data_IF_175911647138
#
_entry.id   IF_175911647138
#
_cell.length_a   1.000
_cell.length_b   1.000
_cell.length_c   1.000
_cell.angle_alpha   90.00
_cell.angle_beta   90.00
_cell.angle_gamma   90.00
#
_symmetry.space_group_name_H-M   'P 1'
#
loop_
_entity.id
_entity.type
_entity.pdbx_description
1 polymer ?
#
# COMPACT_ATOMS: atom_id res chain seq x y z
N UNK A 1 -80.27 -24.31 -64.09
CA UNK A 1 -79.41 -24.05 -62.38
C UNK A 1 -78.63 -22.86 -63.36
N UNK A 2 -79.06 -21.78 -62.50
CA UNK A 2 -78.23 -20.30 -62.66
C UNK A 2 -77.71 -19.48 -62.09
N UNK A 3 -76.56 -19.35 -62.82
CA UNK A 3 -75.45 -18.88 -62.71
C UNK A 3 -75.48 -17.43 -61.71
N UNK A 4 -76.56 -17.19 -61.66
CA UNK A 4 -76.49 -15.48 -60.93
C UNK A 4 -76.90 -16.11 -59.41
N UNK A 5 -76.91 -17.47 -58.97
CA UNK A 5 -77.08 -18.43 -57.32
C UNK A 5 -75.70 -18.30 -57.11
N UNK A 6 -74.84 -18.57 -57.99
CA UNK A 6 -73.33 -19.46 -57.87
C UNK A 6 -72.47 -18.25 -57.89
N UNK A 7 -72.40 -16.47 -58.33
CA UNK A 7 -71.44 -15.93 -58.41
C UNK A 7 -72.18 -15.05 -56.64
N UNK A 8 -73.21 -14.87 -56.50
CA UNK A 8 -73.47 -14.12 -55.36
C UNK A 8 -73.48 -15.50 -53.77
N UNK A 9 -73.21 -16.39 -53.67
CA UNK A 9 -72.55 -17.47 -52.75
C UNK A 9 -71.30 -17.17 -53.18
N UNK A 10 -70.16 -17.00 -54.17
CA UNK A 10 -68.95 -16.58 -54.04
C UNK A 10 -68.73 -15.08 -53.54
N UNK A 11 -69.05 -14.18 -53.73
CA UNK A 11 -69.31 -13.17 -53.42
C UNK A 11 -69.15 -13.25 -51.73
N UNK A 12 -70.53 -13.39 -50.80
CA UNK A 12 -70.59 -13.45 -49.41
C UNK A 12 -69.60 -14.41 -48.98
N UNK A 13 -69.05 -15.95 -49.63
CA UNK A 13 -68.12 -16.56 -48.75
C UNK A 13 -66.82 -15.56 -48.99
N UNK A 14 -66.36 -14.89 -49.59
CA UNK A 14 -65.21 -13.98 -49.79
C UNK A 14 -65.29 -13.02 -48.77
N UNK A 15 -66.58 -12.53 -48.71
CA UNK A 15 -66.72 -11.65 -47.96
C UNK A 15 -66.41 -12.14 -46.07
N UNK A 16 -67.27 -13.09 -45.89
CA UNK A 16 -67.00 -13.50 -44.72
C UNK A 16 -65.89 -13.95 -44.45
N UNK A 17 -64.88 -14.35 -45.15
CA UNK A 17 -63.61 -14.95 -45.12
C UNK A 17 -62.73 -13.50 -44.96
N UNK A 18 -63.12 -12.57 -45.38
CA UNK A 18 -62.33 -11.32 -45.06
C UNK A 18 -62.81 -10.75 -43.47
N UNK A 19 -63.87 -10.53 -43.12
CA UNK A 19 -64.41 -10.43 -42.05
C UNK A 19 -63.58 -11.28 -41.00
N UNK A 20 -63.19 -12.63 -41.04
CA UNK A 20 -62.61 -13.69 -39.97
C UNK A 20 -61.39 -12.90 -40.28
N UNK A 21 -60.48 -12.62 -41.01
CA UNK A 21 -59.61 -12.78 -41.02
C UNK A 21 -58.95 -11.01 -40.70
N UNK A 22 -59.44 -10.52 -41.23
CA UNK A 22 -59.70 -9.05 -40.22
C UNK A 22 -60.19 -9.26 -38.83
N UNK A 23 -61.10 -9.43 -38.14
CA UNK A 23 -61.16 -10.22 -36.67
C UNK A 23 -60.23 -10.59 -36.24
N UNK A 24 -59.47 -11.70 -36.85
CA UNK A 24 -58.00 -12.40 -36.24
C UNK A 24 -56.81 -11.66 -35.99
N UNK A 25 -56.77 -11.29 -37.53
CA UNK A 25 -55.81 -10.22 -37.59
C UNK A 25 -56.12 -9.06 -36.32
N UNK A 26 -57.00 -8.48 -36.41
CA UNK A 26 -56.98 -7.43 -35.12
C UNK A 26 -56.75 -8.05 -33.55
N UNK A 27 -57.90 -9.09 -33.54
CA UNK A 27 -56.93 -9.86 -31.81
C UNK A 27 -55.59 -10.39 -31.88
N UNK A 28 -54.37 -10.53 -32.56
CA UNK A 28 -53.49 -10.85 -32.76
C UNK A 28 -52.53 -9.23 -32.50
N UNK A 29 -52.79 -8.58 -33.37
CA UNK A 29 -52.46 -7.14 -33.05
C UNK A 29 -52.51 -6.24 -31.74
N UNK A 30 -53.73 -7.03 -31.17
CA UNK A 30 -53.95 -6.47 -29.84
C UNK A 30 -53.37 -7.43 -28.24
N UNK A 31 -52.84 -8.87 -28.82
CA UNK A 31 -52.07 -9.87 -27.92
C UNK A 31 -50.97 -9.04 -28.23
N UNK A 32 -50.22 -8.93 -29.17
CA UNK A 32 -48.84 -8.35 -29.91
C UNK A 32 -48.53 -7.18 -28.65
N UNK A 33 -49.48 -6.16 -28.77
CA UNK A 33 -49.17 -4.66 -28.10
C UNK A 33 -49.15 -4.85 -26.76
N UNK A 34 -50.28 -5.63 -26.04
CA UNK A 34 -50.04 -6.44 -24.72
C UNK A 34 -49.02 -6.96 -24.57
N UNK A 35 -48.60 -7.83 -25.37
CA UNK A 35 -47.32 -8.61 -24.54
C UNK A 35 -45.70 -7.67 -25.26
N UNK A 36 -46.15 -7.09 -25.52
CA UNK A 36 -44.76 -5.54 -25.76
C UNK A 36 -44.68 -4.87 -24.53
N UNK A 37 -46.22 -4.43 -24.54
CA UNK A 37 -45.79 -3.58 -23.21
C UNK A 37 -45.95 -3.94 -22.00
N UNK A 38 -46.13 -5.41 -21.23
CA UNK A 38 -45.99 -5.66 -20.45
C UNK A 38 -44.71 -6.24 -20.00
N UNK A 39 -43.78 -6.84 -21.36
CA UNK A 39 -42.48 -6.96 -21.44
C UNK A 39 -41.36 -5.75 -21.29
N UNK A 40 -41.89 -4.94 -21.64
CA UNK A 40 -41.62 -3.34 -21.28
C UNK A 40 -41.69 -2.94 -19.90
N UNK A 41 -42.60 -3.09 -19.62
CA UNK A 41 -42.47 -2.92 -18.03
C UNK A 41 -41.70 -3.85 -17.09
N UNK A 42 -41.35 -4.76 -17.15
CA UNK A 42 -40.52 -5.69 -16.76
C UNK A 42 -39.24 -5.56 -16.66
N UNK A 43 -38.59 -4.80 -18.21
CA UNK A 43 -37.07 -4.59 -18.48
C UNK A 43 -37.00 -3.29 -17.49
N UNK A 44 -38.12 -1.84 -17.49
CA UNK A 44 -38.02 -1.22 -16.98
C UNK A 44 -37.60 -1.31 -15.43
N UNK A 45 -38.21 -1.93 -14.86
CA UNK A 45 -38.25 -2.43 -13.43
C UNK A 45 -36.89 -3.37 -13.13
N UNK A 46 -36.61 -4.03 -13.91
CA UNK A 46 -35.22 -4.52 -13.84
C UNK A 46 -34.19 -3.47 -13.54
N UNK A 47 -34.34 -2.46 -14.60
CA UNK A 47 -33.32 -1.64 -14.67
C UNK A 47 -33.51 -0.54 -13.68
N UNK A 48 -34.13 0.15 -13.22
CA UNK A 48 -34.34 0.37 -11.93
C UNK A 48 -33.75 -0.18 -10.72
N UNK A 49 -33.98 -1.44 -10.78
CA UNK A 49 -33.09 -2.36 -9.60
C UNK A 49 -31.84 -2.19 -9.57
N UNK A 50 -31.51 -2.10 -10.85
CA UNK A 50 -30.38 -2.17 -11.21
C UNK A 50 -29.34 -1.19 -11.23
N UNK A 51 -30.08 -0.02 -11.73
CA UNK A 51 -29.21 1.40 -10.68
C UNK A 51 -29.42 1.66 -9.70
N UNK A 52 -30.68 1.40 -8.81
CA UNK A 52 -30.46 1.53 -7.54
C UNK A 52 -29.36 0.94 -6.61
N UNK A 53 -29.21 -0.75 -7.01
CA UNK A 53 -28.04 -1.36 -6.82
C UNK A 53 -26.90 -0.62 -7.10
N UNK A 54 -26.41 -0.22 -7.93
CA UNK A 54 -25.22 0.55 -8.29
C UNK A 54 -24.86 1.58 -7.44
N UNK A 55 -25.86 2.14 -7.57
CA UNK A 55 -25.84 3.61 -6.66
C UNK A 55 -25.38 3.31 -4.97
N UNK A 56 -26.07 2.43 -4.93
CA UNK A 56 -25.99 1.50 -3.53
C UNK A 56 -24.28 1.21 -2.91
N UNK A 57 -24.17 0.31 -4.24
CA UNK A 57 -22.47 -0.26 -3.91
C UNK A 57 -21.62 0.68 -4.29
N UNK A 58 -21.99 2.06 -5.30
CA UNK A 58 -21.08 2.96 -5.00
C UNK A 58 -20.76 3.71 -3.99
N UNK A 59 -22.22 4.12 -3.07
CA UNK A 59 -22.23 4.74 -1.68
C UNK A 59 -21.84 3.95 -0.62
N UNK A 60 -22.08 2.64 -0.71
CA UNK A 60 -20.85 1.61 0.38
C UNK A 60 -19.50 1.79 0.33
N UNK A 61 -18.77 1.86 -1.17
CA UNK A 61 -17.57 2.06 -1.51
C UNK A 61 -16.92 3.38 -1.12
N UNK A 62 -17.63 4.18 -1.16
CA UNK A 62 -17.39 5.74 -0.29
C UNK A 62 -17.11 5.78 1.04
N UNK A 63 -18.24 5.19 1.68
CA UNK A 63 -18.67 4.83 3.08
C UNK A 63 -16.82 4.05 3.61
N UNK A 64 -16.82 3.45 3.18
CA UNK A 64 -16.00 2.42 3.30
C UNK A 64 -14.13 3.00 3.04
N UNK A 65 -13.93 3.67 2.32
CA UNK A 65 -13.00 4.93 2.14
C UNK A 65 -12.80 5.85 3.05
N UNK A 66 -14.11 6.43 3.39
CA UNK A 66 -14.31 7.35 4.40
C UNK A 66 -13.76 6.83 5.65
N UNK A 67 -14.25 5.58 5.86
CA UNK A 67 -13.64 5.43 7.42
C UNK A 67 -12.49 4.51 7.30
N UNK A 68 -11.82 4.11 6.35
CA UNK A 68 -10.43 4.10 6.81
C UNK A 68 -9.63 5.19 6.59
N UNK A 69 -9.85 6.27 5.98
CA UNK A 69 -9.49 7.51 6.66
C UNK A 69 -9.20 7.86 7.49
N UNK A 70 -10.67 7.96 8.49
CA UNK A 70 -11.01 8.14 9.69
C UNK A 70 -9.36 7.81 10.90
N UNK A 71 -9.42 5.79 10.44
CA UNK A 71 -9.11 5.23 10.59
C UNK A 71 -7.50 5.23 10.90
N UNK A 72 -6.96 5.49 9.84
CA UNK A 72 -5.10 6.17 9.37
C UNK A 72 -5.39 7.19 10.32
N UNK A 73 -5.93 8.22 10.14
CA UNK A 73 -6.13 9.63 11.26
C UNK A 73 -5.64 9.33 12.45
N UNK A 74 -6.60 8.49 12.88
CA UNK A 74 -6.57 7.88 14.48
C UNK A 74 -5.31 7.08 14.72
N UNK A 75 -5.14 6.37 14.34
CA UNK A 75 -3.88 5.62 14.57
C UNK A 75 -2.50 6.21 14.12
N UNK A 76 -2.71 7.22 13.35
CA UNK A 76 -1.07 8.38 13.20
C UNK A 76 -1.44 9.23 14.52
N UNK A 77 -2.32 9.83 14.94
CA UNK A 77 -2.42 10.63 16.00
C UNK A 77 -1.87 9.53 17.37
N UNK A 78 -2.41 8.35 17.24
CA UNK A 78 -1.92 7.37 18.53
C UNK A 78 -0.35 7.37 18.37
N UNK A 79 0.18 6.84 17.10
CA UNK A 79 1.54 6.80 16.94
C UNK A 79 2.28 7.85 17.30
N UNK A 80 1.49 9.16 16.77
CA UNK A 80 2.73 10.58 17.37
C UNK A 80 2.16 10.86 18.32
N UNK A 81 1.35 10.37 19.85
CA UNK A 81 1.00 10.24 21.09
C UNK A 81 2.20 10.11 21.74
N UNK A 82 2.31 8.61 21.05
CA UNK A 82 3.00 7.23 21.90
C UNK A 82 4.59 7.92 21.91
N UNK A 83 4.97 8.14 20.84
CA UNK A 83 6.41 9.06 19.87
C UNK A 83 6.70 10.04 21.33
N UNK A 84 5.45 10.60 21.28
CA UNK A 84 6.11 12.33 21.81
C UNK A 84 6.39 11.81 23.91
N UNK A 85 5.36 10.96 23.99
CA UNK A 85 5.00 10.52 25.50
C UNK A 85 6.34 9.69 25.66
N UNK A 86 7.33 9.21 24.57
CA UNK A 86 8.28 8.24 24.38
C UNK A 86 10.29 9.91 24.45
N UNK A 87 9.55 10.56 24.17
CA UNK A 87 10.53 11.68 23.78
C UNK A 87 11.19 11.80 21.95
N UNK A 88 10.23 11.31 21.24
CA UNK A 88 10.97 10.82 19.82
C UNK A 88 10.12 11.32 18.87
N UNK A 89 10.34 13.22 19.46
CA UNK A 89 9.96 14.29 19.41
C UNK A 89 11.03 15.12 18.24
N UNK A 90 10.87 14.45 16.23
CA UNK A 90 11.51 14.91 15.34
C UNK A 90 12.40 16.31 15.64
N UNK A 91 12.19 17.89 16.59
CA UNK A 91 13.12 18.65 16.98
C UNK A 91 13.42 18.20 17.51
N UNK A 92 13.37 17.55 18.85
CA UNK A 92 14.43 17.22 19.56
C UNK A 92 15.56 16.21 19.03
N UNK A 93 16.01 15.75 18.01
CA UNK A 93 16.65 14.69 17.32
C UNK A 93 17.00 15.09 16.37
N UNK A 94 18.62 15.18 15.94
CA UNK A 94 19.35 15.81 14.98
C UNK A 94 20.06 14.40 14.59
N UNK A 95 20.12 14.41 13.02
CA UNK A 95 20.30 13.39 12.23
C UNK A 95 22.36 13.68 11.69
N UNK A 96 22.93 12.70 11.94
CA UNK A 96 24.01 12.25 10.88
C UNK A 96 24.36 11.23 10.09
N UNK A 97 24.73 11.51 9.01
CA UNK A 97 25.41 10.06 8.06
C UNK A 97 26.23 9.85 8.44
N UNK A 98 26.66 8.71 8.48
CA UNK A 98 27.83 8.01 8.93
C UNK A 98 28.34 6.94 7.58
N UNK A 99 29.21 7.48 7.18
CA UNK A 99 29.85 6.47 5.97
C UNK A 99 31.49 6.04 6.75
N UNK A 100 31.67 5.06 6.68
CA UNK A 100 33.21 4.68 6.73
C UNK A 100 33.45 3.85 5.97
N UNK A 101 33.97 4.12 5.38
CA UNK A 101 34.29 3.45 3.68
C UNK A 101 35.29 2.44 4.38
N UNK A 102 35.29 1.30 4.53
CA UNK A 102 36.34 -0.05 4.54
C UNK A 102 37.87 0.86 4.49
N UNK A 103 37.80 0.48 6.29
CA UNK A 103 38.97 1.02 6.78
C UNK A 103 39.86 -0.16 7.53
N UNK A 104 41.72 -0.29 7.69
CA UNK A 104 42.22 -1.39 8.00
C UNK A 104 42.24 -0.05 9.63
N UNK A 105 41.60 -0.81 10.89
CA UNK A 105 42.05 0.08 12.27
C UNK A 105 42.41 -0.74 13.05
N UNK A 106 43.34 -0.53 13.88
CA UNK A 106 43.64 -1.21 15.28
C UNK A 106 42.71 -1.69 16.18
N UNK A 107 42.84 -2.83 16.78
CA UNK A 107 41.51 -3.29 17.26
C UNK A 107 40.83 -2.20 18.62
N UNK A 108 41.63 -1.45 19.17
CA UNK A 108 41.86 -0.64 20.10
C UNK A 108 40.51 0.89 19.36
N UNK A 109 41.32 1.09 18.47
CA UNK A 109 40.24 2.03 17.80
C UNK A 109 38.53 1.75 17.31
N UNK A 110 38.90 0.45 17.03
CA UNK A 110 37.70 -0.15 16.52
C UNK A 110 36.68 -0.51 17.54
N UNK A 111 37.64 -0.91 18.46
CA UNK A 111 36.59 -1.08 20.01
C UNK A 111 35.87 0.44 20.15
N UNK A 112 36.84 1.45 20.48
CA UNK A 112 36.54 2.91 20.73
C UNK A 112 34.95 3.50 19.87
N UNK A 113 35.63 3.09 18.16
CA UNK A 113 34.41 3.29 16.99
C UNK A 113 33.08 2.96 18.05
N UNK A 114 33.08 1.25 17.76
CA UNK A 114 32.05 1.16 18.46
C UNK A 114 31.29 1.35 19.73
N UNK A 115 31.85 1.69 20.48
CA UNK A 115 31.41 1.95 22.04
C UNK A 115 30.74 3.44 21.49
N UNK A 116 31.25 4.43 20.33
CA UNK A 116 30.60 5.78 20.42
C UNK A 116 29.40 5.63 19.57
N UNK A 117 29.44 4.41 18.93
CA UNK A 117 28.14 3.87 18.24
C UNK A 117 27.10 3.55 18.72
N UNK A 118 27.59 2.51 19.82
CA UNK A 118 26.75 2.07 20.50
C UNK A 118 25.65 2.93 21.29
N UNK A 119 24.12 2.01 21.31
CA UNK A 119 22.63 2.61 21.25
C UNK A 119 23.04 3.22 23.14
N UNK A 120 22.32 4.33 22.98
CA UNK A 120 22.51 5.25 24.72
C UNK A 120 21.46 5.83 24.61
N UNK A 121 21.17 6.43 25.88
CA UNK A 121 20.22 7.67 26.49
C UNK A 121 19.91 8.91 25.38
N UNK A 122 20.74 9.42 24.85
CA UNK A 122 20.14 10.09 23.61
C UNK A 122 20.99 10.07 22.66
N UNK A 123 21.46 8.76 21.91
CA UNK A 123 21.90 8.19 20.62
C UNK A 123 21.15 6.92 20.12
N UNK A 124 20.63 7.01 18.98
CA UNK A 124 20.35 5.75 18.01
C UNK A 124 21.08 5.91 16.72
N UNK A 125 21.86 4.42 16.93
CA UNK A 125 22.19 4.28 15.10
C UNK A 125 21.24 3.38 14.68
N UNK A 126 21.52 3.72 13.33
CA UNK A 126 20.25 2.97 12.65
C UNK A 126 21.39 2.21 11.46
N UNK A 127 22.01 0.96 11.84
CA UNK A 127 23.54 0.01 10.62
C UNK A 127 22.13 0.25 9.35
N UNK A 128 22.94 0.87 7.82
CA UNK A 128 22.05 0.13 6.56
C UNK A 128 23.49 -0.91 6.67
N UNK A 129 24.67 -0.66 6.78
CA UNK A 129 25.63 -1.70 6.50
C UNK A 129 26.71 -1.89 7.21
N UNK A 130 27.24 -3.02 8.15
CA UNK A 130 27.93 -3.56 8.93
C UNK A 130 28.87 -4.26 8.53
N UNK A 131 29.85 -4.21 7.71
CA UNK A 131 31.45 -5.69 8.14
C UNK A 131 32.11 -5.35 8.68
N UNK A 132 32.84 -6.50 9.56
CA UNK A 132 33.62 -6.66 10.46
C UNK A 132 34.36 -7.69 10.11
N UNK A 133 35.86 -7.47 9.30
CA UNK A 133 36.43 -8.83 9.03
C UNK A 133 37.82 -8.82 9.78
N UNK A 134 38.44 -9.73 10.43
CA UNK A 134 40.07 -9.70 10.18
C UNK A 134 41.03 -9.34 9.15
N UNK A 135 41.98 -9.27 9.11
CA UNK A 135 43.10 -9.22 7.88
C UNK A 135 43.76 -10.02 7.85
N UNK A 136 43.75 -11.27 8.83
CA UNK A 136 44.68 -12.20 8.58
C UNK A 136 43.40 -13.49 9.18
N UNK A 137 44.36 -14.45 8.20
CA UNK A 137 43.07 -15.99 9.10
C UNK A 137 43.37 -16.63 9.88
N UNK A 138 44.60 -16.72 10.26
CA UNK A 138 45.20 -17.61 11.72
C UNK A 138 44.62 -16.57 13.11
N UNK A 139 43.72 -15.07 12.89
CA UNK A 139 43.38 -14.77 14.00
C UNK A 139 41.82 -14.52 14.05
N UNK A 140 41.11 -14.61 15.14
CA UNK A 140 39.76 -14.51 15.42
C UNK A 140 39.02 -12.86 15.95
N UNK A 141 37.86 -12.91 15.23
CA UNK A 141 37.68 -11.62 15.52
C UNK A 141 37.18 -11.60 17.03
N UNK A 142 36.62 -12.33 18.33
CA UNK A 142 36.45 -12.61 19.62
C UNK A 142 37.42 -13.20 19.96
N UNK A 143 39.03 -13.44 19.94
CA UNK A 143 39.84 -13.72 20.82
C UNK A 143 40.46 -12.76 21.33
N UNK A 144 40.66 -12.45 22.45
CA UNK A 144 41.54 -11.79 22.96
C UNK A 144 42.84 -12.01 22.55
N UNK A 145 43.61 -10.97 22.28
CA UNK A 145 44.83 -10.84 21.77
C UNK A 145 45.60 -11.51 23.20
N UNK A 146 46.45 -13.06 22.99
CA UNK A 146 47.36 -13.33 23.63
C UNK A 146 48.91 -12.84 23.82
N UNK A 147 49.09 -12.50 24.87
CA UNK A 147 49.95 -11.67 25.82
C UNK A 147 51.69 -12.38 25.03
N UNK A 148 51.40 -13.03 23.92
CA UNK A 148 52.16 -13.61 23.13
C UNK A 148 53.32 -12.68 22.58
N UNK A 149 53.97 -11.26 22.63
CA UNK A 149 54.24 -10.16 22.46
C UNK A 149 54.21 -9.79 20.55
N UNK A 150 53.43 -10.61 20.22
CA UNK A 150 52.98 -10.33 18.76
C UNK A 150 52.06 -9.36 18.74
N UNK A 151 52.24 -7.64 18.08
CA UNK A 151 51.07 -7.17 18.04
C UNK A 151 49.83 -7.65 17.04
N UNK A 152 48.82 -7.41 17.64
CA UNK A 152 47.25 -7.97 16.59
C UNK A 152 47.24 -7.58 15.62
N UNK A 153 47.13 -8.52 14.06
CA UNK A 153 46.48 -7.39 13.54
C UNK A 153 45.20 -6.51 13.51
N UNK A 154 45.17 -5.81 12.25
CA UNK A 154 44.12 -4.78 12.12
C UNK A 154 42.74 -5.37 11.94
N UNK A 155 41.70 -4.63 11.81
CA UNK A 155 40.23 -5.47 11.63
C UNK A 155 39.93 -4.56 10.68
N UNK A 156 39.34 -4.91 9.48
CA UNK A 156 38.62 -4.28 8.48
C UNK A 156 37.62 -3.96 8.99
N UNK A 157 36.78 -2.61 8.82
CA UNK A 157 35.22 -2.06 9.30
C UNK A 157 35.30 -1.20 8.00
N UNK A 158 33.85 -2.06 7.59
CA UNK A 158 32.93 -1.03 6.59
C UNK A 158 31.73 -0.84 7.22
N UNK A 159 31.00 0.11 7.73
CA UNK A 159 30.01 0.99 8.88
C UNK A 159 29.09 2.10 7.65
N UNK A 160 28.19 1.89 7.50
CA UNK A 160 27.43 2.59 6.68
C UNK A 160 25.87 2.90 7.47
N UNK A 161 25.57 3.82 7.48
CA UNK A 161 23.99 4.25 8.61
C UNK A 161 24.01 5.83 8.61
N UNK A 162 22.88 5.79 9.84
CA UNK A 162 22.15 7.23 10.19
C UNK A 162 22.57 6.63 11.70
N UNK A 163 23.05 8.31 12.35
CA UNK A 163 23.10 8.12 13.69
C UNK A 163 22.07 9.55 13.85
N UNK A 164 21.24 9.09 14.98
CA UNK A 164 20.60 10.05 15.82
C UNK A 164 20.57 10.39 17.07
N UNK A 165 21.07 11.91 17.30
CA UNK A 165 21.24 12.30 18.67
C UNK A 165 20.33 13.38 19.11
N UNK A 166 20.37 13.69 20.59
CA UNK A 166 19.42 14.18 21.15
C UNK A 166 20.08 15.91 20.92
N UNK A 167 19.42 16.97 20.90
CA UNK A 167 19.67 18.20 20.20
C UNK A 167 19.44 19.10 21.47
N UNK A 168 18.92 19.05 22.53
CA UNK A 168 18.46 19.67 23.65
C UNK A 168 19.26 19.71 25.26
N UNK A 169 19.73 18.60 25.07
CA UNK A 169 20.81 18.26 25.91
C UNK A 169 21.90 18.34 25.25
N UNK A 170 22.30 19.78 25.67
CA UNK A 170 23.58 20.05 25.17
C UNK A 170 24.60 19.49 26.08
N UNK A 171 26.02 18.85 25.44
CA UNK A 171 26.89 17.72 26.23
C UNK A 171 27.90 17.01 25.48
N UNK A 172 26.81 16.46 24.65
CA UNK A 172 28.13 15.44 23.68
C UNK A 172 28.43 16.13 22.15
N UNK A 173 29.71 16.86 23.07
CA UNK A 173 30.48 17.26 21.76
C UNK A 173 30.50 16.18 20.74
N UNK A 174 30.28 16.98 19.36
CA UNK A 174 30.49 15.69 18.05
C UNK A 174 32.05 16.00 17.50
N UNK A 175 33.03 16.29 18.73
CA UNK A 175 34.36 16.13 18.62
C UNK A 175 34.98 14.99 18.51
N UNK A 176 34.42 14.38 19.69
CA UNK A 176 35.31 12.90 19.33
C UNK A 176 35.03 11.96 18.43
N UNK A 177 34.13 12.18 18.06
CA UNK A 177 34.02 11.16 16.27
C UNK A 177 34.65 12.21 15.27
N UNK A 178 34.89 13.17 15.50
CA UNK A 178 35.83 14.04 14.63
C UNK A 178 37.06 13.61 14.90
N UNK A 179 37.82 13.81 15.72
CA UNK A 179 39.21 13.50 16.16
C UNK A 179 39.82 11.95 16.11
N UNK A 180 38.70 10.75 16.05
CA UNK A 180 38.92 9.38 15.44
C UNK A 180 39.26 9.42 14.41
N UNK A 181 38.82 9.89 13.31
CA UNK A 181 38.33 9.61 12.13
C UNK A 181 39.46 10.93 10.87
N UNK A 182 40.49 12.02 12.06
CA UNK A 182 41.31 12.92 11.24
C UNK A 182 42.97 12.20 11.82
N UNK A 183 42.99 11.52 12.75
CA UNK A 183 43.90 10.47 12.94
C UNK A 183 43.91 9.37 12.07
N UNK A 184 42.99 8.84 10.89
CA UNK A 184 43.20 7.54 10.14
C UNK A 184 43.33 8.28 8.87
N UNK A 185 44.14 9.13 8.43
CA UNK A 185 44.79 9.79 6.77
C UNK A 185 46.10 9.26 6.82
#
# INVERSE_FOLDING_TARGET
>A
MNLAQLSSRFELSRRNSLLVFGGTLLALVVAATWFVSARSGLADAYAEVGTRGQLLAEAKVRELEAELRVEYADSARRLLAASQARGMQPEAWGERLINVKQGQLPREDVATLLASIARGDGRIFGAQAFDLSVTRAEEGLFDVPEETGREPAPLSLSLGGTMLFRTQQGGGTPAALAAGLEGAR
#
